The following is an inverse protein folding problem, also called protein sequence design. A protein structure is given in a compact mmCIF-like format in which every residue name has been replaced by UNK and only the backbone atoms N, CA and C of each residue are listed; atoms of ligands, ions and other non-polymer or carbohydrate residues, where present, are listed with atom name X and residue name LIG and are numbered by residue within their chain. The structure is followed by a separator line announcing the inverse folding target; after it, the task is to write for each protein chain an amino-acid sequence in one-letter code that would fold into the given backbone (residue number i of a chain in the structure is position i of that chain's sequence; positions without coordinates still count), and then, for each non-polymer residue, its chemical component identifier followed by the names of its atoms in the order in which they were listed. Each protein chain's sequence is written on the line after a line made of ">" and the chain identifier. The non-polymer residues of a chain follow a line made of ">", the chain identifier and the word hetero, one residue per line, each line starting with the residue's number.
data_IF_960254336532
#
_entry.id   IF_960254336532
#
_cell.length_a   1.000
_cell.length_b   1.000
_cell.length_c   1.000
_cell.angle_alpha   90.00
_cell.angle_beta   90.00
_cell.angle_gamma   90.00
#
_symmetry.space_group_name_H-M   'P 1'
#
loop_
_entity.id
_entity.type
_entity.pdbx_description
1 polymer ?
#
# COMPACT_ATOMS: atom_id res chain seq x y z
N UNK A 1 -7.26 12.11 9.54
CA UNK A 1 -6.77 10.61 10.55
C UNK A 1 -6.87 9.56 9.64
N UNK A 2 -5.89 9.26 8.93
CA UNK A 2 -5.73 8.63 7.78
C UNK A 2 -5.62 7.38 7.87
N UNK A 3 -4.64 6.98 9.30
CA UNK A 3 -3.67 6.02 8.96
C UNK A 3 -4.83 4.47 9.02
N UNK A 4 -5.74 4.72 9.68
CA UNK A 4 -6.87 3.77 9.87
C UNK A 4 -7.92 3.80 8.51
N UNK A 5 -7.75 4.52 7.28
CA UNK A 5 -8.53 4.25 6.31
C UNK A 5 -7.48 3.69 5.39
N UNK A 6 -6.08 3.55 5.10
CA UNK A 6 -5.35 3.38 4.12
C UNK A 6 -5.07 1.49 4.82
N UNK A 7 -4.59 1.42 6.09
CA UNK A 7 -5.08 -0.31 6.68
C UNK A 7 -6.29 -0.70 6.38
N UNK A 8 -7.75 0.17 6.39
CA UNK A 8 -8.73 -0.39 6.01
C UNK A 8 -8.90 -1.04 4.67
N UNK A 9 -8.80 -0.17 3.91
CA UNK A 9 -8.32 0.15 2.34
C UNK A 9 -7.70 -1.01 1.65
N UNK A 10 -6.33 -1.64 2.50
CA UNK A 10 -5.71 -2.60 1.73
C UNK A 10 -5.84 -4.01 2.26
N UNK A 11 -6.42 -3.95 4.13
CA UNK A 11 -7.24 -5.14 4.32
C UNK A 11 -8.69 -5.49 3.33
N UNK A 12 -8.95 -4.52 2.85
CA UNK A 12 -10.31 -4.63 1.57
C UNK A 12 -10.10 -5.27 0.36
N UNK A 13 -8.45 -4.66 0.32
CA UNK A 13 -7.92 -5.29 -1.39
C UNK A 13 -7.43 -6.65 -0.94
N UNK A 14 -6.45 -6.85 -0.04
CA UNK A 14 -5.99 -8.19 -0.05
C UNK A 14 -7.79 -9.33 0.32
N UNK A 15 -9.14 -9.13 0.80
CA UNK A 15 -9.84 -10.13 0.56
C UNK A 15 -10.85 -10.19 -0.26
N UNK A 16 -10.68 -9.11 -1.18
CA UNK A 16 -11.64 -9.39 -2.40
C UNK A 16 -10.74 -8.62 -3.97
N UNK A 17 -10.69 -9.52 -5.03
CA UNK A 17 -10.18 -9.26 -6.12
C UNK A 17 -10.73 -7.80 -6.94
N UNK A 18 -11.93 -7.67 -6.23
CA UNK A 18 -12.18 -6.46 -7.45
C UNK A 18 -11.91 -5.24 -6.53
N UNK A 19 -11.19 -5.14 -5.02
CA UNK A 19 -10.98 -4.07 -4.54
C UNK A 19 -9.48 -4.44 -4.47
N UNK A 20 -9.44 -5.31 -4.77
CA UNK A 20 -7.36 -5.47 -5.23
C UNK A 20 -7.37 -4.22 -6.40
N UNK A 21 -7.90 -4.83 -7.65
CA UNK A 21 -8.30 -3.83 -8.76
C UNK A 21 -8.17 -2.50 -8.64
N UNK A 22 -8.91 -2.05 -7.82
CA UNK A 22 -9.61 -1.08 -7.73
C UNK A 22 -8.44 -0.09 -7.16
N UNK A 23 -7.67 -0.50 -5.84
CA UNK A 23 -6.38 -0.10 -5.24
C UNK A 23 -5.52 -0.28 -6.57
N UNK A 24 -5.51 -1.05 -7.20
CA UNK A 24 -4.39 -1.46 -8.46
C UNK A 24 -4.40 -0.14 -9.48
N UNK A 25 -5.29 0.30 -9.26
CA UNK A 25 -5.96 1.40 -10.16
C UNK A 25 -6.37 2.60 -10.41
N UNK A 26 -5.94 2.73 -8.66
CA UNK A 26 -6.58 4.42 -7.92
C UNK A 26 -8.19 4.29 -8.41
N UNK A 27 -9.05 3.22 -8.18
CA UNK A 27 -10.25 3.91 -9.05
C UNK A 27 -11.02 4.62 -7.94
N UNK A 28 -11.47 5.85 -8.40
CA UNK A 28 -11.89 7.58 -7.68
C UNK A 28 -12.98 7.04 -6.86
N UNK A 29 -14.14 5.55 -7.39
CA UNK A 29 -15.10 5.79 -6.83
C UNK A 29 -14.70 4.61 -5.69
N UNK A 30 -13.94 3.71 -5.58
CA UNK A 30 -13.52 2.46 -4.57
C UNK A 30 -12.76 4.00 -3.51
N UNK A 31 -11.94 4.97 -3.75
CA UNK A 31 -11.17 5.34 -3.06
C UNK A 31 -12.08 6.45 -2.20
N UNK A 32 -12.88 6.92 -2.70
CA UNK A 32 -13.95 7.75 -2.29
C UNK A 32 -14.97 7.05 -1.00
N UNK A 33 -15.07 5.63 -1.20
CA UNK A 33 -15.40 5.21 0.56
C UNK A 33 -14.62 5.05 1.43
N UNK A 34 -13.29 5.75 0.99
CA UNK A 34 -12.63 5.62 2.34
C UNK A 34 -12.09 7.75 3.01
N UNK A 35 -11.72 8.07 3.86
CA UNK A 35 -11.78 9.22 4.30
C UNK A 35 -10.72 9.52 4.15
N UNK A 36 -9.78 9.41 2.80
CA UNK A 36 -8.13 9.93 2.55
C UNK A 36 -7.31 10.73 2.39
N UNK A 37 -6.96 11.76 3.12
CA UNK A 37 -6.40 12.84 2.73
C UNK A 37 -4.88 12.85 1.71
N UNK A 38 -5.18 14.03 0.67
CA UNK A 38 -4.38 14.48 -0.04
C UNK A 38 -3.04 13.96 0.11
N UNK A 39 -2.97 13.78 1.40
CA UNK A 39 -0.96 13.34 1.26
C UNK A 39 -1.25 11.56 1.36
N UNK A 40 -2.52 11.29 1.39
CA UNK A 40 -2.50 9.48 1.04
C UNK A 40 -2.35 9.14 -0.37
N UNK A 41 -3.26 10.16 -1.06
CA UNK A 41 -3.80 9.37 -2.24
C UNK A 41 -2.42 9.79 -3.04
N UNK A 42 -1.73 10.89 -3.10
CA UNK A 42 -0.36 10.91 -3.11
C UNK A 42 0.86 10.23 -2.84
N UNK A 43 0.49 9.33 -1.59
CA UNK A 43 1.08 8.05 -1.45
C UNK A 43 1.18 6.94 -1.49
N UNK A 44 -0.44 7.00 -2.51
CA UNK A 44 -0.76 5.63 -3.49
C UNK A 44 0.14 5.46 -4.98
N UNK A 45 0.11 7.14 -5.42
CA UNK A 45 0.78 7.25 -6.82
C UNK A 45 1.70 6.38 -7.51
N UNK A 46 2.39 6.29 -6.35
CA UNK A 46 3.90 5.39 -6.26
C UNK A 46 4.61 4.94 -5.08
N UNK A 47 3.47 4.04 -4.18
CA UNK A 47 4.07 3.73 -2.86
C UNK A 47 4.75 2.79 -2.74
N UNK A 48 5.85 3.22 -2.24
CA UNK A 48 7.22 2.06 -1.90
C UNK A 48 6.52 1.76 -0.44
N UNK A 49 7.15 0.42 0.39
CA UNK A 49 6.08 -0.13 2.00
C UNK A 49 6.72 0.87 2.88
N UNK A 50 8.20 1.50 2.51
CA UNK A 50 8.82 2.40 3.52
C UNK A 50 8.17 3.48 3.82
N UNK A 51 7.80 4.32 2.99
CA UNK A 51 6.97 5.47 2.60
C UNK A 51 5.16 5.03 3.36
N UNK A 52 4.61 3.97 2.86
CA UNK A 52 3.38 4.01 3.60
C UNK A 52 3.69 3.22 4.92
N UNK A 53 4.44 3.04 5.30
CA UNK A 53 4.98 2.36 7.23
C UNK A 53 5.12 4.00 7.61
N UNK A 54 5.82 5.23 6.98
CA UNK A 54 6.19 6.25 7.63
C UNK A 54 4.58 6.80 7.82
N UNK A 55 3.93 6.48 7.06
CA UNK A 55 2.44 7.17 7.28
C UNK A 55 1.58 6.56 8.16
N UNK A 56 2.32 5.13 9.05
CA UNK A 56 1.65 4.46 9.91
C UNK A 56 0.79 3.48 9.44
N UNK A 57 1.30 3.28 8.22
CA UNK A 57 0.36 2.05 7.89
C UNK A 57 1.17 0.17 8.25
N UNK A 58 0.17 -0.65 8.60
CA UNK A 58 0.66 -1.59 8.99
C UNK A 58 2.11 -2.19 8.38
N UNK A 59 2.53 -2.66 8.83
CA UNK A 59 4.14 -3.36 7.69
C UNK A 59 3.86 -4.08 6.46
N UNK A 60 3.10 -4.86 7.37
CA UNK A 60 2.17 -6.04 6.31
C UNK A 60 1.48 -5.63 4.88
N UNK A 61 0.50 -4.57 5.43
CA UNK A 61 -0.18 -4.20 4.29
C UNK A 61 0.21 -2.89 3.99
N UNK A 62 1.57 -2.53 4.13
CA UNK A 62 2.52 -1.01 3.26
C UNK A 62 2.86 -2.42 2.36
N UNK A 63 3.36 -3.23 2.40
CA UNK A 63 3.95 -4.14 1.55
C UNK A 63 2.97 -4.79 0.58
N UNK A 64 1.57 -5.11 0.84
CA UNK A 64 1.03 -5.78 0.05
C UNK A 64 0.34 -4.71 -0.75
N UNK A 65 -0.09 -3.24 0.05
CA UNK A 65 -0.20 -2.17 -0.95
C UNK A 65 0.77 -1.53 -2.09
N UNK A 66 2.11 -1.69 -1.84
CA UNK A 66 3.07 -1.07 -3.03
C UNK A 66 2.97 -2.73 -3.86
N UNK A 67 2.41 -3.34 -3.39
CA UNK A 67 2.41 -4.51 -4.69
C UNK A 67 1.38 -4.64 -5.43
N UNK A 68 0.42 -3.95 -4.85
CA UNK A 68 -1.10 -3.36 -5.81
C UNK A 68 -0.82 -2.67 -6.77
N UNK A 69 -0.02 -1.85 -6.48
CA UNK A 69 -0.11 -0.63 -7.31
C UNK A 69 1.28 -0.97 -7.77
N UNK A 70 1.83 -1.55 -8.00
CA UNK A 70 3.03 -1.41 -8.97
C UNK A 70 3.58 -3.23 -9.20
N UNK A 71 2.63 -4.08 -9.86
CA UNK A 71 2.49 -4.98 -10.81
C UNK A 71 4.25 -5.58 -11.04
N UNK A 72 4.61 -4.64 -11.50
CA UNK A 72 6.25 -4.98 -11.84
C UNK A 72 6.79 -5.29 -10.86
N UNK A 73 6.88 -4.99 -9.30
CA UNK A 73 7.37 -4.71 -8.11
C UNK A 73 7.50 -6.54 -8.06
N UNK A 74 6.26 -6.85 -7.63
CA UNK A 74 5.24 -7.79 -7.57
C UNK A 74 6.21 -9.31 -8.24
N UNK A 75 6.48 -9.25 -9.32
CA UNK A 75 7.38 -10.02 -10.35
C UNK A 75 8.80 -10.26 -10.24
N UNK A 76 9.72 -9.05 -9.33
CA UNK A 76 11.08 -9.13 -9.14
C UNK A 76 11.74 -8.85 -7.97
N UNK A 77 10.68 -8.80 -6.85
CA UNK A 77 11.32 -8.96 -5.56
C UNK A 77 10.64 -10.14 -4.76
N UNK A 78 11.81 -10.68 -4.32
CA UNK A 78 11.97 -11.65 -3.70
C UNK A 78 11.27 -11.02 -1.90
N UNK A 79 10.77 -12.14 -1.19
CA UNK A 79 9.97 -11.73 0.31
C UNK A 79 11.61 -11.59 1.10
N UNK A 80 13.05 -12.15 0.81
CA UNK A 80 13.76 -11.61 1.59
C UNK A 80 14.19 -10.60 1.23
N UNK A 81 14.30 -10.17 -0.37
CA UNK A 81 15.05 -9.00 -0.61
C UNK A 81 13.95 -8.32 0.20
N UNK A 82 12.65 -8.03 0.27
CA UNK A 82 12.13 -7.08 1.32
C UNK A 82 12.62 -6.82 2.42
N UNK A 83 12.84 -7.74 2.98
CA UNK A 83 13.25 -7.76 4.84
C UNK A 83 14.33 -7.51 5.19
N UNK A 84 15.39 -7.35 3.72
CA UNK A 84 16.71 -6.68 3.56
C UNK A 84 16.80 -5.57 3.90
N UNK A 85 15.91 -4.40 3.12
CA UNK A 85 15.84 -3.61 2.50
C UNK A 85 15.50 -2.77 4.28
N UNK A 86 14.08 -3.48 4.58
CA UNK A 86 14.10 -3.02 5.74
C UNK A 86 14.48 -2.68 6.78
N UNK A 87 15.86 -3.48 6.74
CA UNK A 87 17.08 -3.71 8.21
C UNK A 87 17.81 -2.46 8.01
N UNK A 88 18.06 -2.22 6.52
CA UNK A 88 19.13 -0.91 6.34
C UNK A 88 18.41 0.37 6.51
N UNK A 89 17.19 0.57 6.53
CA UNK A 89 16.60 1.79 6.92
C UNK A 89 16.49 2.14 8.77
N UNK A 90 16.71 1.07 9.56
CA UNK A 90 16.54 0.70 10.73
C UNK A 90 17.43 1.06 11.74
N UNK A 91 18.76 1.78 11.06
CA UNK A 91 20.11 2.42 11.32
C UNK A 91 19.86 3.72 11.61
#
# INVERSE_FOLDING_TARGET
>A
MSVPELNRMFEDGLTREAAWDAVAQLDPDYLAEYDLDPSDIAALQAPDPGSLAALGVHPMLAMWGSFMRNPGFAAGMSASEYFDDQRKDAV
#
